data_IF_698547507036
#
_entry.id   IF_698547507036
#
_cell.length_a   1.000
_cell.length_b   1.000
_cell.length_c   1.000
_cell.angle_alpha   90.00
_cell.angle_beta   90.00
_cell.angle_gamma   90.00
#
_symmetry.space_group_name_H-M   'P 1'
#
loop_
_entity.id
_entity.type
_entity.pdbx_description
1 polymer ?
#
# COMPACT_ATOMS: atom_id res chain seq x y z
N UNK A 1 4.11 -119.18 3.90
CA UNK A 1 4.08 -118.41 2.29
C UNK A 1 3.07 -117.48 2.60
N UNK A 2 3.22 -116.30 2.56
CA UNK A 2 2.19 -115.35 2.81
C UNK A 2 2.40 -113.71 3.06
N UNK A 3 2.46 -113.03 2.15
CA UNK A 3 3.05 -111.81 2.05
C UNK A 3 1.83 -110.80 2.69
N UNK A 4 2.97 -110.00 3.44
CA UNK A 4 2.35 -109.00 4.33
C UNK A 4 2.22 -107.47 3.34
N UNK A 5 1.33 -106.79 2.71
CA UNK A 5 1.32 -105.58 2.28
C UNK A 5 1.09 -104.37 3.36
N UNK A 6 2.43 -103.64 3.39
CA UNK A 6 2.29 -102.25 4.06
C UNK A 6 1.70 -101.48 3.47
N UNK A 7 1.35 -100.66 4.90
CA UNK A 7 -0.04 -99.50 5.05
C UNK A 7 0.81 -98.36 4.52
N UNK A 8 0.50 -97.30 3.85
CA UNK A 8 0.89 -96.25 3.29
C UNK A 8 0.32 -95.15 4.66
N UNK A 9 2.11 -94.63 5.16
CA UNK A 9 1.52 -93.12 6.12
C UNK A 9 1.50 -92.06 5.21
N UNK A 10 0.54 -91.90 6.12
CA UNK A 10 -0.45 -90.36 5.88
C UNK A 10 0.34 -89.50 6.26
N UNK A 11 0.94 -88.10 5.65
CA UNK A 11 1.50 -87.02 6.31
C UNK A 11 0.38 -86.28 6.34
N UNK A 12 0.24 -85.82 7.61
CA UNK A 12 -1.08 -84.54 7.70
C UNK A 12 0.07 -83.07 7.24
N UNK A 13 -0.98 -83.06 6.29
CA UNK A 13 -0.73 -81.57 5.25
C UNK A 13 -1.58 -80.76 6.29
N UNK A 14 -0.62 -79.31 6.98
CA UNK A 14 -1.61 -78.68 7.52
C UNK A 14 -0.84 -77.48 8.07
N UNK A 15 0.25 -76.89 7.66
CA UNK A 15 0.23 -75.93 7.99
C UNK A 15 -0.22 -74.91 7.57
N UNK A 16 -1.24 -74.47 7.95
CA UNK A 16 -2.05 -73.41 8.10
C UNK A 16 -1.07 -72.32 7.67
N UNK A 17 -0.71 -71.46 7.07
CA UNK A 17 0.03 -70.14 7.09
C UNK A 17 -0.52 -69.01 7.42
N UNK A 18 -0.29 -68.61 8.50
CA UNK A 18 -0.46 -67.16 9.77
C UNK A 18 -0.94 -66.19 8.63
N UNK A 19 -2.34 -65.47 7.74
CA UNK A 19 -2.32 -64.79 7.39
C UNK A 19 -1.60 -63.42 7.93
N UNK A 20 -0.73 -62.57 8.01
CA UNK A 20 -0.24 -61.69 8.84
C UNK A 20 -1.12 -60.73 8.81
N UNK A 21 -1.47 -59.98 9.76
CA UNK A 21 -2.64 -59.50 9.78
C UNK A 21 -2.12 -57.88 9.19
N UNK A 22 -2.75 -57.20 8.41
CA UNK A 22 -2.65 -56.33 7.55
C UNK A 22 -1.93 -55.43 8.81
N UNK A 23 -1.32 -54.59 8.29
CA UNK A 23 -0.66 -53.31 9.60
C UNK A 23 -1.45 -52.15 9.46
N UNK A 24 -2.35 -51.72 10.43
CA UNK A 24 -2.96 -50.04 10.11
C UNK A 24 -2.71 -49.16 9.54
N UNK A 25 -2.21 -48.97 8.32
CA UNK A 25 -2.69 -47.34 7.65
C UNK A 25 -2.21 -46.38 8.39
N UNK A 26 -1.60 -45.95 9.48
CA UNK A 26 -1.65 -44.58 10.13
C UNK A 26 -1.92 -44.01 9.13
N UNK A 27 -3.75 -42.72 9.18
CA UNK A 27 -3.52 -41.77 8.52
C UNK A 27 -2.61 -40.70 7.85
N UNK A 28 -1.92 -40.64 6.91
CA UNK A 28 -1.04 -40.00 6.67
C UNK A 28 -1.94 -38.33 6.62
N UNK A 29 -3.31 -38.49 7.21
CA UNK A 29 -3.68 -37.42 7.07
C UNK A 29 -3.41 -36.37 8.29
N UNK A 30 -2.60 -36.35 9.04
CA UNK A 30 -1.72 -35.58 10.11
C UNK A 30 -0.36 -34.74 9.38
N UNK A 31 0.14 -35.83 8.58
CA UNK A 31 1.60 -35.41 7.87
C UNK A 31 0.94 -33.90 6.64
N UNK A 32 -0.32 -34.83 5.93
CA UNK A 32 -0.74 -33.65 5.21
C UNK A 32 -1.20 -32.14 5.87
N UNK A 33 -1.65 -32.56 6.92
CA UNK A 33 -2.05 -31.30 7.81
C UNK A 33 -1.16 -30.04 8.22
N UNK A 34 -0.13 -31.12 9.00
CA UNK A 34 1.48 -30.46 9.00
C UNK A 34 1.52 -29.73 7.35
N UNK A 35 1.95 -30.19 6.82
CA UNK A 35 2.57 -29.51 5.70
C UNK A 35 1.40 -28.93 5.17
N UNK A 36 -0.30 -28.54 4.73
CA UNK A 36 -0.75 -27.15 5.12
C UNK A 36 -0.27 -26.32 5.72
N UNK A 37 -0.58 -26.85 7.42
CA UNK A 37 -0.31 -25.48 8.23
C UNK A 37 1.37 -24.88 7.75
N UNK A 38 2.32 -25.70 7.06
CA UNK A 38 3.57 -24.99 7.03
C UNK A 38 3.43 -24.46 5.63
N UNK A 39 3.21 -24.63 4.88
CA UNK A 39 3.12 -23.86 3.41
C UNK A 39 2.14 -23.02 3.23
N UNK A 40 0.69 -23.05 4.23
CA UNK A 40 -0.02 -22.49 4.28
C UNK A 40 0.50 -20.84 5.35
N UNK A 41 1.33 -20.86 6.55
CA UNK A 41 2.44 -20.16 6.96
C UNK A 41 3.26 -19.30 5.84
N UNK A 42 3.56 -19.82 5.24
CA UNK A 42 4.70 -19.58 5.10
C UNK A 42 4.30 -18.80 3.75
N UNK A 43 3.48 -18.92 2.71
CA UNK A 43 2.63 -18.31 1.76
C UNK A 43 2.02 -17.28 2.96
N UNK A 44 1.23 -16.96 4.36
CA UNK A 44 1.00 -15.97 4.72
C UNK A 44 2.33 -14.83 5.35
N UNK A 45 3.14 -15.56 5.33
CA UNK A 45 4.33 -14.71 5.99
C UNK A 45 4.57 -13.61 4.46
N UNK A 46 4.51 -14.16 3.56
CA UNK A 46 4.99 -13.87 2.78
C UNK A 46 3.88 -12.88 1.98
N UNK A 47 3.14 -12.84 1.69
CA UNK A 47 2.16 -12.19 1.46
C UNK A 47 1.55 -10.90 2.48
N UNK A 48 2.34 -10.73 3.72
CA UNK A 48 2.26 -9.99 4.78
C UNK A 48 3.40 -9.30 4.58
N UNK A 49 4.33 -9.80 4.18
CA UNK A 49 6.06 -9.09 3.98
C UNK A 49 5.48 -8.33 2.67
N UNK A 50 5.21 -8.21 2.02
CA UNK A 50 5.07 -7.97 0.19
C UNK A 50 4.02 -7.00 0.13
N UNK A 51 3.03 -7.21 1.25
CA UNK A 51 2.18 -5.72 1.48
C UNK A 51 2.86 -4.58 2.26
N UNK A 52 3.90 -5.12 3.01
CA UNK A 52 4.04 -4.14 4.01
C UNK A 52 5.11 -3.31 3.10
N UNK A 53 6.04 -4.23 1.89
CA UNK A 53 7.10 -3.18 0.74
C UNK A 53 6.54 -2.40 0.00
N UNK A 54 4.93 -2.25 -0.08
CA UNK A 54 4.11 -1.44 -0.73
C UNK A 54 2.99 -0.49 -0.09
N UNK A 55 2.85 -0.90 1.24
CA UNK A 55 1.57 -0.33 1.83
C UNK A 55 2.26 0.12 3.32
N UNK A 56 1.82 1.73 3.67
CA UNK A 56 2.20 2.03 4.98
C UNK A 56 1.10 2.83 5.35
N UNK A 57 1.28 2.44 6.71
CA UNK A 57 -0.45 3.55 7.80
C UNK A 57 -0.03 4.73 8.11
N UNK A 58 -0.66 5.73 7.50
CA UNK A 58 -0.54 6.82 8.04
C UNK A 58 -1.47 7.78 9.29
N UNK A 59 -1.55 8.58 10.31
CA UNK A 59 -2.15 9.07 10.89
C UNK A 59 -1.96 10.88 10.70
N UNK A 60 -3.31 11.13 10.58
CA UNK A 60 -3.13 12.73 10.06
C UNK A 60 -3.42 13.61 11.56
N UNK A 61 -2.65 14.41 11.08
CA UNK A 61 -1.89 15.03 12.52
C UNK A 61 -2.83 16.83 12.52
N UNK A 62 -3.30 16.92 10.92
CA UNK A 62 -3.41 18.09 10.69
C UNK A 62 -4.86 18.50 10.26
N UNK A 63 -5.82 19.52 10.15
CA UNK A 63 -6.93 19.57 9.92
C UNK A 63 -7.07 19.86 8.63
N UNK A 64 -6.29 19.68 7.54
CA UNK A 64 -6.22 19.97 6.32
C UNK A 64 -7.14 18.68 5.22
N UNK A 65 -7.35 17.44 6.06
CA UNK A 65 -7.54 16.22 5.47
C UNK A 65 -8.55 16.14 6.64
N UNK A 66 -9.86 15.38 6.55
CA UNK A 66 -10.88 15.35 7.39
C UNK A 66 -10.85 13.70 7.96
N UNK A 67 -10.04 12.97 7.64
CA UNK A 67 -9.64 11.45 7.92
C UNK A 67 -8.85 11.54 8.44
N UNK A 68 -8.68 10.76 9.71
CA UNK A 68 -7.88 10.53 10.75
C UNK A 68 -6.54 9.62 10.48
N UNK A 69 -6.78 8.46 9.76
CA UNK A 69 -6.15 7.53 9.05
C UNK A 69 -5.88 7.17 7.88
N UNK A 70 -4.62 6.76 6.81
CA UNK A 70 -5.12 6.78 6.21
C UNK A 70 -4.24 5.14 5.42
N UNK A 71 -4.16 4.58 4.76
CA UNK A 71 -3.27 3.49 3.90
C UNK A 71 -2.76 4.11 2.66
N UNK A 72 -1.14 4.24 2.87
CA UNK A 72 -0.41 4.51 1.71
C UNK A 72 0.07 3.56 0.66
N UNK A 73 -0.19 3.57 -0.34
CA UNK A 73 0.36 2.80 -1.66
C UNK A 73 1.37 3.62 -2.54
N UNK A 74 2.49 2.74 -1.97
CA UNK A 74 3.89 3.34 -2.63
C UNK A 74 3.94 2.75 -4.13
N UNK A 75 2.77 1.87 -4.96
CA UNK A 75 3.02 1.47 -5.94
C UNK A 75 1.96 2.08 -7.22
N UNK A 76 0.74 2.89 -6.35
CA UNK A 76 -0.23 3.40 -7.31
C UNK A 76 0.16 4.83 -7.92
N UNK A 77 0.06 4.75 -9.15
CA UNK A 77 0.38 5.83 -9.88
C UNK A 77 -0.94 6.94 -9.69
N UNK A 78 -0.60 7.81 -9.35
CA UNK A 78 -1.61 9.51 -9.00
C UNK A 78 -2.10 9.70 -10.34
N UNK A 79 -2.92 9.56 -9.96
CA UNK A 79 -4.58 10.21 -10.97
C UNK A 79 -4.93 11.53 -10.47
N UNK A 80 -5.84 12.24 -11.30
CA UNK A 80 -6.85 12.94 -10.64
C UNK A 80 -8.18 12.74 -9.87
N UNK A 81 -7.78 13.47 -8.81
CA UNK A 81 -8.46 12.98 -7.48
C UNK A 81 -7.95 12.48 -6.75
N UNK A 82 -7.23 11.68 -6.93
CA UNK A 82 -6.21 11.38 -6.01
C UNK A 82 -5.84 11.80 -4.81
N UNK A 83 -5.97 11.02 -3.62
CA UNK A 83 -4.90 11.63 -2.37
C UNK A 83 -3.33 11.69 -2.79
N UNK A 84 -2.66 12.23 -2.25
CA UNK A 84 -1.17 11.90 -2.54
C UNK A 84 -0.44 12.14 -1.39
N UNK A 85 0.51 11.59 -0.65
CA UNK A 85 1.76 11.39 -0.04
C UNK A 85 2.97 12.42 -0.53
N UNK A 86 3.25 13.24 -0.25
CA UNK A 86 4.64 13.45 -1.11
C UNK A 86 5.96 14.59 0.39
N UNK A 87 7.13 14.24 0.10
CA UNK A 87 7.80 15.35 0.95
C UNK A 87 7.68 16.66 0.84
N UNK A 88 7.50 17.68 1.69
CA UNK A 88 7.22 18.58 1.21
C UNK A 88 8.78 19.31 1.34
N UNK A 89 9.18 20.73 0.57
CA UNK A 89 10.23 21.47 0.60
C UNK A 89 11.09 21.51 1.59
N UNK A 90 12.33 21.64 1.48
CA UNK A 90 12.55 22.32 3.07
C UNK A 90 12.80 23.69 2.72
N UNK A 91 12.62 24.76 3.61
CA UNK A 91 12.14 25.83 3.53
C UNK A 91 12.24 27.01 4.87
N UNK A 92 12.29 27.86 5.08
CA UNK A 92 12.43 28.61 5.91
C UNK A 92 11.05 28.70 6.55
N UNK A 93 10.37 29.20 5.61
CA UNK A 93 8.55 29.05 6.06
C UNK A 93 7.99 27.89 6.18
N UNK A 94 8.64 26.72 5.63
CA UNK A 94 7.96 25.16 6.17
C UNK A 94 8.75 25.24 7.47
N UNK A 95 9.88 24.87 7.40
CA UNK A 95 10.34 25.24 8.77
C UNK A 95 9.45 25.75 10.02
N UNK A 96 9.47 26.75 10.08
CA UNK A 96 9.06 27.72 11.00
C UNK A 96 7.60 27.12 11.36
N UNK A 97 6.74 26.71 10.44
CA UNK A 97 5.22 26.39 10.44
C UNK A 97 5.15 25.12 11.09
N UNK A 98 6.14 23.82 10.66
CA UNK A 98 6.01 22.61 10.67
C UNK A 98 7.10 21.80 11.45
N UNK A 99 8.08 22.44 11.70
CA UNK A 99 9.42 22.39 12.31
C UNK A 99 10.54 21.19 11.57
N UNK A 100 11.78 21.51 11.84
CA UNK A 100 13.13 21.03 11.10
C UNK A 100 12.71 19.86 10.19
N UNK A 101 11.45 18.90 10.74
CA UNK A 101 11.57 18.07 9.94
C UNK A 101 9.86 17.86 9.62
N UNK A 102 9.71 18.12 8.44
CA UNK A 102 8.51 18.32 8.18
C UNK A 102 7.72 16.74 8.54
N UNK A 103 6.57 16.86 8.47
CA UNK A 103 5.95 15.18 8.33
C UNK A 103 5.57 15.35 6.31
N UNK A 104 5.18 14.09 5.95
CA UNK A 104 4.52 13.71 4.63
C UNK A 104 3.36 14.83 4.24
N UNK A 105 3.07 15.52 3.19
CA UNK A 105 1.74 16.34 3.09
C UNK A 105 0.72 15.68 2.77
N UNK A 106 -0.26 15.34 3.11
CA UNK A 106 -1.13 14.98 2.03
C UNK A 106 -2.09 15.73 1.27
N UNK A 107 -2.21 15.71 -0.34
CA UNK A 107 -3.39 16.93 -0.78
C UNK A 107 -3.47 15.66 -1.67
N UNK A 108 -5.13 16.35 -2.58
CA UNK A 108 -5.37 15.86 -3.51
C UNK A 108 -5.17 16.38 -5.12
N UNK A 109 -4.63 15.63 -5.70
CA UNK A 109 -4.60 15.97 -7.41
C UNK A 109 -5.65 16.37 -7.87
N UNK A 110 -5.58 17.80 -8.20
CA UNK A 110 -6.54 18.55 -8.90
C UNK A 110 -6.14 18.59 -10.52
N UNK A 111 -4.73 18.64 -11.13
CA UNK A 111 -4.46 18.86 -12.52
C UNK A 111 -3.19 17.61 -12.45
N UNK A 112 -3.33 17.20 -13.48
CA UNK A 112 -2.37 16.29 -14.10
C UNK A 112 -1.13 16.86 -15.29
N UNK A 113 -0.35 16.19 -15.87
CA UNK A 113 0.38 16.57 -17.19
C UNK A 113 -0.74 16.84 -18.01
N UNK A 114 -0.14 17.72 -18.62
CA UNK A 114 -1.19 18.37 -20.07
C UNK A 114 -1.66 19.85 -19.37
N UNK A 115 -2.85 19.28 -17.98
CA UNK A 115 -3.48 20.41 -17.87
C UNK A 115 -2.94 21.71 -17.74
N UNK A 116 -3.89 22.94 -18.36
CA UNK A 116 -3.12 24.31 -17.90
C UNK A 116 -3.57 24.96 -16.83
N UNK A 117 -2.82 25.36 -15.97
CA UNK A 117 -3.46 26.01 -14.94
C UNK A 117 -3.09 27.55 -15.10
N UNK A 118 -4.17 28.98 -14.82
CA UNK A 118 -4.29 29.89 -15.01
C UNK A 118 -4.44 30.51 -13.63
N UNK A 119 -3.95 31.88 -13.12
CA UNK A 119 -4.47 32.47 -12.24
C UNK A 119 -4.47 33.76 -12.44
N UNK A 120 -6.42 34.54 -11.91
CA UNK A 120 -6.67 35.30 -11.61
C UNK A 120 -6.03 36.50 -10.54
N UNK A 121 -5.37 37.46 -10.28
CA UNK A 121 -5.00 37.75 -8.87
C UNK A 121 -4.51 36.79 -7.98
N UNK A 122 -5.13 35.61 -7.10
CA UNK A 122 -4.68 34.55 -6.39
C UNK A 122 -5.59 34.00 -6.79
N UNK A 123 -6.80 33.83 -7.38
CA UNK A 123 -7.72 32.48 -7.75
C UNK A 123 -7.14 31.64 -8.55
N UNK A 124 -6.45 30.78 -8.63
CA UNK A 124 -5.71 29.50 -9.28
C UNK A 124 -7.15 28.64 -10.11
N UNK A 125 -7.13 28.20 -11.90
CA UNK A 125 -8.05 28.03 -12.12
C UNK A 125 -7.06 26.67 -12.89
N UNK A 126 -7.78 24.88 -13.12
CA UNK A 126 -7.17 24.16 -14.18
C UNK A 126 -8.02 24.16 -15.47
N UNK A 127 -7.56 24.16 -16.26
CA UNK A 127 -8.51 24.07 -17.37
C UNK A 127 -10.27 25.12 -17.74
N UNK A 128 -9.73 26.32 -17.12
CA UNK A 128 -10.89 27.02 -16.39
C UNK A 128 -11.83 26.88 -15.68
N UNK A 129 -11.59 25.80 -14.72
CA UNK A 129 -11.96 25.46 -13.22
C UNK A 129 -11.55 25.98 -12.32
N UNK A 130 -12.48 26.90 -11.55
CA UNK A 130 -11.88 27.39 -10.07
C UNK A 130 -11.50 26.07 -9.38
N UNK A 131 -10.22 26.34 -8.63
CA UNK A 131 -10.05 25.01 -7.66
C UNK A 131 -8.87 25.52 -6.87
N UNK A 132 -8.66 27.03 -6.14
CA UNK A 132 -8.07 27.41 -5.22
C UNK A 132 -8.13 28.41 -5.19
N UNK A 133 -8.35 29.21 -4.00
CA UNK A 133 -7.53 30.81 -3.86
C UNK A 133 -6.36 30.27 -2.90
N UNK A 134 -5.26 31.25 -3.36
CA UNK A 134 -3.89 31.45 -2.83
C UNK A 134 -3.90 32.69 -1.32
N UNK A 135 -3.62 32.08 -0.35
CA UNK A 135 -3.66 33.66 0.52
C UNK A 135 -1.96 34.23 0.51
N UNK A 136 -2.44 35.79 0.76
CA UNK A 136 -0.87 36.49 0.50
C UNK A 136 0.30 35.96 2.03
N UNK A 137 -0.24 35.70 2.84
CA UNK A 137 0.28 35.31 4.79
C UNK A 137 -0.07 34.06 4.82
N UNK A 138 1.23 33.28 5.84
CA UNK A 138 0.69 31.76 6.33
C UNK A 138 0.05 32.68 7.73
N UNK A 139 -0.39 31.75 8.23
CA UNK A 139 -0.64 31.88 9.54
C UNK A 139 -0.14 32.60 10.66
N UNK A 140 1.29 32.43 10.45
CA UNK A 140 2.48 33.47 11.27
C UNK A 140 2.91 34.30 10.45
N UNK A 141 2.31 35.35 9.31
CA UNK A 141 2.15 36.32 8.76
C UNK A 141 3.30 36.38 7.57
N UNK A 142 4.22 35.68 7.41
CA UNK A 142 5.00 35.04 6.62
C UNK A 142 4.26 35.65 5.02
N UNK A 143 5.14 36.42 3.99
CA UNK A 143 4.40 36.21 2.99
C UNK A 143 5.03 35.11 1.78
N UNK A 144 3.89 34.85 1.47
CA UNK A 144 3.38 33.41 0.43
C UNK A 144 3.05 33.98 -1.68
N UNK A 145 4.38 33.75 -1.74
CA UNK A 145 4.26 33.53 -3.46
C UNK A 145 3.42 32.85 -3.91
N UNK A 146 2.62 33.27 -4.47
CA UNK A 146 1.85 32.26 -6.02
C UNK A 146 2.30 31.08 -6.51
N UNK A 147 1.52 30.03 -6.78
CA UNK A 147 2.18 28.98 -7.20
C UNK A 147 2.71 29.26 -9.21
N UNK A 148 3.07 28.33 -9.56
CA UNK A 148 3.11 27.98 -10.81
C UNK A 148 2.19 28.30 -11.91
N UNK A 149 1.92 28.96 -13.08
CA UNK A 149 1.06 28.66 -13.64
C UNK A 149 1.61 28.55 -15.56
N UNK A 150 0.95 27.57 -15.84
CA UNK A 150 1.32 27.09 -17.58
C UNK A 150 0.45 25.70 -17.51
N UNK A 151 1.61 25.13 -18.26
CA UNK A 151 0.85 23.65 -18.68
C UNK A 151 1.72 22.84 -17.71
N UNK A 152 1.03 21.96 -16.88
CA UNK A 152 1.55 20.67 -15.96
C UNK A 152 2.79 19.78 -16.57
N UNK A 153 3.80 19.93 -15.97
CA UNK A 153 5.22 19.29 -16.68
C UNK A 153 4.52 17.16 -16.29
N UNK A 154 4.84 16.56 -17.48
CA UNK A 154 5.45 15.63 -17.59
C UNK A 154 5.42 15.17 -16.10
N UNK A 155 4.85 13.90 -15.74
CA UNK A 155 5.17 13.28 -14.35
C UNK A 155 5.11 14.08 -13.04
N UNK A 156 4.16 15.38 -13.19
CA UNK A 156 4.09 16.67 -12.34
C UNK A 156 2.67 16.72 -12.28
N UNK A 157 2.33 17.38 -10.48
CA UNK A 157 0.77 17.21 -10.52
C UNK A 157 0.79 18.95 -9.91
N UNK A 158 -0.37 19.21 -10.28
CA UNK A 158 -1.28 20.41 -9.17
C UNK A 158 -1.94 19.85 -8.15
N UNK A 159 -1.42 19.85 -7.22
CA UNK A 159 -1.97 18.95 -5.97
C UNK A 159 -2.52 19.87 -4.82
N UNK A 160 -3.84 20.09 -3.72
CA UNK A 160 -4.05 20.70 -2.83
C UNK A 160 -5.14 20.27 -2.14
N UNK A 161 -5.45 21.03 -0.86
CA UNK A 161 -6.62 20.82 -0.46
C UNK A 161 -7.56 22.26 -0.29
N UNK A 162 -9.31 21.73 -0.23
CA UNK A 162 -10.34 22.70 0.26
C UNK A 162 -10.18 23.69 0.94
N UNK A 163 -9.36 23.15 2.01
CA UNK A 163 -8.56 23.48 3.40
C UNK A 163 -7.96 25.12 2.93
N UNK A 164 -8.75 26.18 3.55
CA UNK A 164 -7.79 27.46 3.33
C UNK A 164 -6.51 27.76 3.22
N UNK A 165 -5.82 27.13 4.63
CA UNK A 165 -4.50 27.27 5.05
C UNK A 165 -3.73 25.98 4.68
N UNK A 166 -4.24 25.21 3.75
CA UNK A 166 -3.25 24.35 3.22
C UNK A 166 -2.05 24.88 2.48
N UNK A 167 -1.04 24.59 2.71
CA UNK A 167 0.62 24.71 2.09
C UNK A 167 0.39 23.82 0.81
N UNK A 168 0.16 24.05 -0.04
CA UNK A 168 0.30 23.18 -1.56
C UNK A 168 0.39 23.92 -2.75
N UNK A 169 -0.17 23.45 -4.19
CA UNK A 169 1.02 24.06 -5.04
C UNK A 169 0.49 25.48 -5.70
N UNK A 170 -0.27 25.78 -4.60
CA UNK A 170 -1.21 27.09 -5.11
C UNK A 170 0.14 28.13 -4.75
N UNK A 171 0.91 27.92 -3.78
CA UNK A 171 2.32 28.65 -3.38
C UNK A 171 3.34 28.04 -3.82
N UNK A 172 4.67 29.15 -4.54
CA UNK A 172 5.62 28.77 -5.13
C UNK A 172 6.74 27.97 -4.29
N UNK A 173 6.42 28.26 -3.13
CA UNK A 173 7.34 27.38 -1.83
C UNK A 173 7.16 25.87 -2.39
N UNK A 174 5.89 25.11 -2.42
CA UNK A 174 5.79 23.80 -2.84
C UNK A 174 5.75 23.79 -4.60
N UNK A 175 4.91 24.58 -5.48
CA UNK A 175 5.29 24.65 -6.64
C UNK A 175 4.53 22.94 -7.05
N UNK A 176 5.29 22.63 -8.44
CA UNK A 176 4.87 21.45 -8.97
C UNK A 176 4.97 20.39 -8.15
N UNK A 177 4.26 19.75 -8.01
CA UNK A 177 4.43 18.35 -6.76
C UNK A 177 4.79 16.81 -8.18
N UNK A 178 6.48 16.70 -7.93
CA UNK A 178 6.41 15.45 -9.41
C UNK A 178 6.95 14.29 -8.54
N UNK A 179 7.12 13.25 -9.41
CA UNK A 179 6.90 12.07 -8.49
C UNK A 179 8.22 11.67 -7.75
N UNK A 180 9.30 12.51 -7.91
CA UNK A 180 11.02 12.32 -7.28
C UNK A 180 9.97 12.69 -5.59
N UNK A 181 9.18 13.57 -5.09
CA UNK A 181 8.62 14.05 -3.97
C UNK A 181 8.02 13.14 -3.53
N UNK A 182 6.99 12.63 -4.32
CA UNK A 182 5.76 11.29 -4.43
C UNK A 182 6.27 10.14 -3.48
N UNK A 183 5.13 10.24 -1.95
CA UNK A 183 5.88 8.97 -1.68
C UNK A 183 4.80 7.60 -2.01
N UNK A 184 3.84 7.47 -2.32
CA UNK A 184 2.21 6.87 -2.61
C UNK A 184 0.69 8.34 -2.70
N UNK A 185 0.34 6.97 -3.59
CA UNK A 185 -1.53 7.46 -3.08
C UNK A 185 -1.68 7.12 -1.58
N UNK A 186 -2.60 7.63 -1.43
CA UNK A 186 -3.45 7.67 0.14
C UNK A 186 -5.09 7.10 -0.23
N UNK A 187 -5.32 6.15 0.76
CA UNK A 187 -7.24 5.71 0.84
C UNK A 187 -7.03 6.14 2.03
N UNK A 188 -8.37 6.67 2.71
CA UNK A 188 -8.82 7.03 4.06
C UNK A 188 -9.45 5.83 4.44
N UNK A 189 -8.81 5.52 5.82
CA UNK A 189 -9.48 4.00 5.99
C UNK A 189 -10.45 4.44 7.19
N UNK A 190 -10.39 5.68 7.91
CA UNK A 190 -11.63 6.10 8.74
C UNK A 190 -11.64 7.60 8.49
#
# INVERSE_FOLDING_TARGET
MAIDPAAPLLTPIGAAGARAKPRPHRPRRRIYAGLVLVFGGIALFQTINSWKVSHAFLINTSPSLPNWAFVLETRAPPARGSLIFFRPPISPVLVNNFGSKPQLFGKYVFGVAGDIVTRQGRDFFINGKHVALAKEKSRRGEPLAAGPTGVIPHGCYFAGTPHKDGFDSRYAIIGWICRDRIVGTGSPVL
#
